data_IF_348622462038
#
_entry.id   IF_348622462038
#
_cell.length_a   1.000
_cell.length_b   1.000
_cell.length_c   1.000
_cell.angle_alpha   90.00
_cell.angle_beta   90.00
_cell.angle_gamma   90.00
#
_symmetry.space_group_name_H-M   'P 1'
#
loop_
_entity.id
_entity.type
_entity.pdbx_description
1 polymer ?
#
# COMPACT_ATOMS: atom_id res chain seq x y z
N UNK A 1 19.98 -24.67 11.63
CA UNK A 1 18.29 -25.18 12.43
C UNK A 1 17.64 -24.65 12.79
N UNK A 2 16.52 -24.00 12.32
CA UNK A 2 15.83 -22.85 12.69
C UNK A 2 14.43 -24.09 12.50
N UNK A 3 14.06 -23.66 14.04
CA UNK A 3 12.98 -24.22 14.64
C UNK A 3 11.46 -23.86 13.99
N UNK A 4 10.81 -25.02 13.21
CA UNK A 4 9.64 -24.67 12.27
C UNK A 4 9.04 -24.34 13.18
N UNK A 5 8.73 -24.19 14.54
CA UNK A 5 7.34 -23.57 15.34
C UNK A 5 7.67 -22.11 14.87
N UNK A 6 8.74 -21.28 14.63
CA UNK A 6 9.16 -19.85 14.64
C UNK A 6 8.49 -19.10 13.35
N UNK A 7 7.32 -18.37 13.10
CA UNK A 7 7.15 -17.89 12.01
C UNK A 7 7.90 -17.19 11.28
N UNK A 8 7.76 -17.64 10.05
CA UNK A 8 9.15 -16.53 9.22
C UNK A 8 8.32 -15.13 9.02
N UNK A 9 9.38 -14.21 8.84
CA UNK A 9 8.77 -12.86 8.88
C UNK A 9 7.56 -12.58 7.54
N UNK A 10 7.34 -13.05 6.90
CA UNK A 10 6.46 -13.27 5.85
C UNK A 10 5.36 -13.78 6.53
N UNK A 11 5.16 -14.89 7.63
CA UNK A 11 3.89 -15.30 8.12
C UNK A 11 3.60 -14.48 8.89
N UNK A 12 4.41 -13.70 10.13
CA UNK A 12 4.16 -12.43 10.91
C UNK A 12 3.29 -11.36 10.03
N UNK A 13 4.24 -11.15 8.98
CA UNK A 13 3.47 -9.87 8.48
C UNK A 13 2.02 -10.23 8.11
N UNK A 14 1.83 -11.25 7.60
CA UNK A 14 0.56 -11.86 6.68
C UNK A 14 -0.55 -12.04 7.92
N UNK A 15 0.19 -12.11 9.33
CA UNK A 15 -0.83 -12.61 10.10
C UNK A 15 -1.51 -10.82 10.96
N UNK A 16 -0.63 -10.15 10.99
CA UNK A 16 -1.26 -8.49 10.91
C UNK A 16 -1.83 -8.32 9.47
N UNK A 17 -1.80 -8.31 8.54
CA UNK A 17 -2.59 -7.90 7.33
C UNK A 17 -3.99 -8.55 7.10
N UNK A 18 -3.41 -10.23 7.01
CA UNK A 18 -5.12 -10.82 6.94
C UNK A 18 -6.37 -10.24 7.62
N UNK A 19 -6.20 -9.93 8.83
CA UNK A 19 -7.30 -9.13 9.54
C UNK A 19 -7.81 -8.09 9.02
N UNK A 20 -7.28 -7.22 8.27
CA UNK A 20 -6.71 -5.86 7.60
C UNK A 20 -7.65 -6.27 6.28
N UNK A 21 -6.81 -7.26 6.03
CA UNK A 21 -7.56 -7.39 3.70
C UNK A 21 -8.79 -7.84 4.31
N UNK A 22 -9.35 -8.25 5.08
CA UNK A 22 -10.67 -8.90 5.64
C UNK A 22 -11.66 -7.76 5.95
N UNK A 23 -11.64 -7.10 6.28
CA UNK A 23 -12.42 -5.27 6.39
C UNK A 23 -12.19 -4.58 5.10
N UNK A 24 -11.63 -4.94 4.26
CA UNK A 24 -11.20 -3.80 2.78
C UNK A 24 -12.04 -5.01 2.25
N UNK A 25 -12.37 -5.97 2.42
CA UNK A 25 -13.22 -7.09 1.43
C UNK A 25 -14.74 -6.32 1.51
N UNK A 26 -15.15 -6.32 2.67
CA UNK A 26 -16.55 -5.25 2.95
C UNK A 26 -16.78 -4.54 2.50
N UNK A 27 -15.62 -3.24 1.95
CA UNK A 27 -16.24 -2.17 1.18
C UNK A 27 -16.20 -2.52 -0.16
N UNK A 28 -15.88 -3.92 -0.85
CA UNK A 28 -16.23 -4.63 -2.21
C UNK A 28 -17.69 -5.01 -2.12
N UNK A 29 -17.72 -5.67 -0.94
CA UNK A 29 -19.17 -6.11 -1.04
C UNK A 29 -20.29 -5.42 -0.36
N UNK A 30 -20.05 -3.91 -0.26
CA UNK A 30 -20.81 -3.48 0.00
C UNK A 30 -21.04 -2.15 -1.25
N UNK A 31 -20.24 -2.01 -2.17
CA UNK A 31 -19.86 -1.51 -3.29
C UNK A 31 -19.70 0.05 -3.25
N UNK A 32 -18.90 -0.09 -1.99
CA UNK A 32 -18.11 1.59 -1.63
C UNK A 32 -16.41 1.54 -2.30
N UNK A 33 -16.10 0.51 -2.80
CA UNK A 33 -15.23 0.07 -3.81
C UNK A 33 -15.09 -0.60 -4.78
N UNK A 34 -14.51 -0.55 -6.04
CA UNK A 34 -14.66 -1.81 -7.33
C UNK A 34 -14.09 -2.61 -7.20
N UNK A 35 -12.29 -2.01 -6.84
CA UNK A 35 -11.09 -3.71 -6.19
C UNK A 35 -10.61 -3.09 -5.30
N UNK A 36 -9.78 -4.23 -5.01
CA UNK A 36 -8.96 -3.98 -3.90
C UNK A 36 -7.17 -4.61 -4.83
N UNK A 37 -5.98 -3.67 -4.53
CA UNK A 37 -4.94 -4.26 -4.53
C UNK A 37 -3.98 -4.03 -3.40
N UNK A 38 -2.66 -3.99 -3.78
CA UNK A 38 -1.96 -4.34 -2.84
C UNK A 38 -0.68 -2.99 -3.76
N UNK A 39 0.61 -2.39 -2.66
CA UNK A 39 1.90 -1.73 -3.12
C UNK A 39 2.61 -1.98 -2.73
N UNK A 40 3.77 -2.18 -3.39
CA UNK A 40 5.08 -2.29 -2.88
C UNK A 40 5.44 -3.77 -2.20
N UNK A 41 4.66 -4.64 -2.57
CA UNK A 41 5.06 -5.88 -1.72
C UNK A 41 6.00 -6.92 -2.68
N UNK A 42 6.97 -7.42 -2.33
CA UNK A 42 7.69 -8.51 -2.54
C UNK A 42 7.16 -9.40 -3.34
N UNK A 43 7.51 -10.75 -3.57
CA UNK A 43 7.42 -12.17 -4.50
C UNK A 43 6.74 -12.83 -3.04
N UNK A 44 7.42 -13.00 -1.96
CA UNK A 44 6.56 -14.27 -1.16
C UNK A 44 5.81 -13.30 -0.29
N UNK A 45 5.66 -12.15 -0.09
CA UNK A 45 4.54 -10.98 0.67
C UNK A 45 3.51 -10.96 -0.43
N UNK A 46 3.26 -10.78 -1.65
CA UNK A 46 2.27 -11.20 -2.78
C UNK A 46 1.86 -12.27 -2.62
N UNK A 47 2.21 -13.70 -2.42
CA UNK A 47 2.11 -14.91 -2.93
C UNK A 47 1.52 -15.48 -1.77
N UNK A 48 1.81 -15.03 0.21
CA UNK A 48 1.08 -15.17 0.56
C UNK A 48 0.09 -14.86 1.13
N UNK A 49 -0.25 -13.28 0.48
CA UNK A 49 -1.39 -12.66 0.72
C UNK A 49 -2.62 -13.05 -0.15
N UNK A 50 -2.02 -13.46 -1.65
CA UNK A 50 -2.75 -14.41 -2.73
C UNK A 50 -3.59 -15.38 -2.67
N UNK A 51 -2.58 -16.48 -1.68
CA UNK A 51 -3.05 -17.91 -1.29
C UNK A 51 -3.90 -17.76 -0.15
N UNK A 52 -3.68 -17.00 0.72
CA UNK A 52 -4.31 -16.49 1.98
C UNK A 52 -5.78 -15.93 1.79
N UNK A 53 -6.14 -15.25 0.89
CA UNK A 53 -7.76 -14.77 0.86
C UNK A 53 -8.16 -15.35 -0.53
N UNK A 54 -9.65 -14.97 -0.52
CA UNK A 54 -10.64 -15.97 -1.46
C UNK A 54 -11.66 -15.48 -1.75
N UNK A 55 -12.23 -14.42 -1.33
CA UNK A 55 -13.27 -13.52 -1.79
C UNK A 55 -12.52 -12.37 -2.99
N UNK A 56 -11.92 -11.39 -2.56
CA UNK A 56 -11.54 -10.66 -3.16
C UNK A 56 -9.75 -10.61 -3.09
N UNK A 57 -9.14 -11.48 -4.00
CA UNK A 57 -7.47 -11.25 -4.05
C UNK A 57 -6.68 -10.32 -4.40
N UNK A 58 -5.89 -9.94 -4.20
CA UNK A 58 -4.90 -8.55 -4.84
C UNK A 58 -4.70 -8.61 -6.29
N UNK A 59 -5.65 -8.39 -7.00
CA UNK A 59 -5.38 -8.47 -8.79
C UNK A 59 -4.70 -7.24 -8.92
N UNK A 60 -3.82 -6.25 -8.16
CA UNK A 60 -3.15 -5.16 -8.56
C UNK A 60 -1.79 -4.95 -7.53
N UNK A 61 -0.80 -4.96 -7.72
CA UNK A 61 0.26 -4.45 -7.25
C UNK A 61 0.87 -3.44 -8.05
N UNK A 62 1.20 -2.34 -7.39
CA UNK A 62 1.69 -0.85 -7.70
C UNK A 62 3.03 -0.94 -7.09
N UNK A 63 3.96 -1.33 -7.75
CA UNK A 63 5.11 -1.81 -7.82
C UNK A 63 6.06 -0.39 -7.42
N UNK A 64 6.98 0.57 -6.69
CA UNK A 64 7.73 1.02 -6.75
C UNK A 64 9.49 0.64 -7.45
N UNK A 65 9.56 1.83 -8.68
CA UNK A 65 10.98 1.78 -9.19
C UNK A 65 11.66 2.37 -8.67
N UNK A 66 11.85 2.97 -7.41
CA UNK A 66 12.39 3.51 -6.59
C UNK A 66 13.85 3.30 -6.06
N UNK A 67 13.94 1.97 -6.20
CA UNK A 67 15.47 1.36 -6.31
C UNK A 67 15.99 0.26 -7.00
N UNK A 68 15.16 0.20 -7.98
CA UNK A 68 15.12 -0.85 -9.11
C UNK A 68 14.18 -0.63 -10.54
N UNK A 69 14.35 -0.39 -11.39
CA UNK A 69 14.05 -0.01 -13.01
C UNK A 69 13.31 -1.74 -13.60
N UNK A 70 13.39 -2.45 -13.01
CA UNK A 70 13.09 -3.73 -12.91
C UNK A 70 12.69 -4.66 -12.07
N UNK A 71 11.04 -5.12 -12.51
CA UNK A 71 10.52 -5.62 -11.80
C UNK A 71 11.05 -7.13 -11.41
N UNK A 72 11.64 -7.55 -9.85
CA UNK A 72 12.12 -9.53 -10.06
C UNK A 72 11.40 -10.07 -10.75
N UNK A 73 12.14 -10.61 -11.28
CA UNK A 73 11.59 -12.26 -12.58
C UNK A 73 10.45 -12.79 -11.50
N UNK A 74 10.96 -12.97 -10.29
CA UNK A 74 9.89 -14.42 -9.33
C UNK A 74 8.39 -13.41 -9.57
N UNK A 75 8.96 -12.45 -9.12
CA UNK A 75 7.27 -11.39 -9.17
C UNK A 75 6.82 -11.31 -10.20
N UNK A 76 7.28 -10.99 -11.21
CA UNK A 76 6.62 -10.98 -12.90
C UNK A 76 5.89 -12.23 -13.14
N UNK A 77 6.70 -13.12 -12.88
CA UNK A 77 6.29 -14.65 -13.22
C UNK A 77 5.05 -14.93 -12.68
N UNK A 78 4.61 -14.98 -11.01
CA UNK A 78 3.47 -15.02 -10.23
C UNK A 78 2.87 -14.54 -10.61
N UNK A 79 2.71 -13.04 -10.95
CA UNK A 79 2.11 -11.94 -11.28
C UNK A 79 1.31 -12.48 -12.18
N UNK A 80 2.31 -12.54 -13.63
CA UNK A 80 1.41 -13.62 -14.70
C UNK A 80 1.03 -14.65 -14.48
N UNK A 81 1.58 -15.40 -14.10
CA UNK A 81 0.71 -16.84 -13.68
C UNK A 81 -0.63 -16.70 -12.95
N UNK A 82 -1.12 -15.84 -12.05
CA UNK A 82 -2.22 -15.38 -11.22
C UNK A 82 -3.01 -14.42 -12.04
N UNK A 83 -2.84 -14.11 -13.27
CA UNK A 83 -3.35 -12.39 -13.61
C UNK A 83 -3.02 -11.18 -12.80
N UNK A 84 -2.27 -10.82 -12.03
CA UNK A 84 -2.14 -9.99 -11.22
C UNK A 84 -1.32 -8.48 -12.16
N UNK A 85 -1.59 -7.60 -12.17
CA UNK A 85 -1.30 -6.42 -13.03
C UNK A 85 -0.18 -5.59 -12.10
N UNK A 86 0.93 -5.44 -12.62
CA UNK A 86 1.92 -5.23 -12.19
C UNK A 86 1.80 -3.28 -12.15
N UNK A 87 1.87 -2.44 -11.50
CA UNK A 87 1.68 -0.63 -12.34
C UNK A 87 2.90 -0.12 -11.64
N UNK A 88 3.60 0.26 -11.93
CA UNK A 88 5.06 0.52 -12.15
C UNK A 88 4.42 2.08 -11.53
N UNK A 89 5.44 2.89 -10.09
CA UNK A 89 4.99 3.87 -9.91
C UNK A 89 6.35 3.96 -9.51
N UNK A 90 6.53 5.92 -9.44
CA UNK A 90 7.99 6.13 -8.56
C UNK A 90 7.49 7.70 -7.78
N UNK A 91 6.23 7.24 -7.11
CA UNK A 91 6.16 7.75 -5.82
C UNK A 91 7.19 8.25 -4.67
N UNK A 92 7.24 9.18 -4.09
CA UNK A 92 8.27 9.74 -3.33
C UNK A 92 8.27 8.83 -2.35
N UNK A 93 8.98 8.55 -1.70
CA UNK A 93 8.80 7.41 -0.08
C UNK A 93 8.90 8.41 1.05
N UNK A 94 7.61 7.96 1.77
CA UNK A 94 6.86 9.07 2.65
C UNK A 94 7.03 8.66 3.58
N UNK A 95 7.94 7.96 3.93
CA UNK A 95 8.08 6.82 5.73
C UNK A 95 9.11 8.28 6.48
N UNK A 96 9.82 9.74 5.94
CA UNK A 96 10.25 10.30 6.86
C UNK A 96 9.49 11.71 6.24
N UNK A 97 8.17 11.60 6.22
CA UNK A 97 7.22 12.55 6.30
C UNK A 97 6.85 13.46 7.88
N UNK A 98 6.73 12.25 9.06
CA UNK A 98 6.59 13.05 10.20
C UNK A 98 7.67 14.48 10.48
N UNK A 99 9.39 14.06 10.04
CA UNK A 99 10.64 14.66 10.38
C UNK A 99 10.17 15.48 9.55
N UNK A 100 9.79 15.98 8.51
CA UNK A 100 9.66 16.97 7.43
C UNK A 100 8.10 18.29 7.83
N UNK A 101 7.69 17.24 8.56
CA UNK A 101 6.05 18.23 9.04
C UNK A 101 6.50 19.23 9.49
N UNK A 102 7.53 18.76 10.51
CA UNK A 102 7.78 19.55 12.17
C UNK A 102 7.73 21.20 11.61
N UNK A 103 8.93 21.37 10.18
CA UNK A 103 9.12 22.12 9.81
C UNK A 103 8.08 23.27 9.41
N UNK A 104 6.67 22.61 8.41
CA UNK A 104 6.07 23.38 7.76
C UNK A 104 5.04 23.48 8.68
N UNK A 105 4.47 22.56 9.73
CA UNK A 105 3.58 23.13 10.83
C UNK A 105 3.97 24.04 11.68
N UNK A 106 4.91 24.21 12.16
CA UNK A 106 5.57 25.22 13.06
C UNK A 106 5.19 26.45 12.18
N UNK A 107 5.07 26.58 10.94
CA UNK A 107 4.57 28.02 10.46
C UNK A 107 3.33 28.53 10.05
N UNK A 108 2.91 27.08 10.14
CA UNK A 108 1.32 26.94 10.03
C UNK A 108 0.34 26.92 11.43
N UNK A 109 0.97 26.40 12.57
CA UNK A 109 0.11 26.10 13.38
C UNK A 109 1.00 26.65 14.69
N UNK A 110 2.11 26.99 14.96
CA UNK A 110 2.87 27.78 15.82
C UNK A 110 3.54 25.99 16.49
N UNK A 111 3.31 26.25 17.76
CA UNK A 111 4.52 25.32 18.07
C UNK A 111 3.85 24.19 18.87
N UNK A 112 2.62 23.84 18.04
CA UNK A 112 1.75 22.79 17.95
C UNK A 112 2.09 21.09 17.39
N UNK A 113 2.07 20.32 17.82
CA UNK A 113 2.79 19.15 17.33
C UNK A 113 1.51 17.95 16.79
N UNK A 114 1.64 17.63 16.09
CA UNK A 114 0.99 17.20 15.05
C UNK A 114 1.69 14.93 14.47
N UNK A 115 0.97 14.14 15.19
CA UNK A 115 1.45 13.15 14.32
C UNK A 115 0.54 12.23 12.98
N UNK A 116 1.35 12.18 11.77
CA UNK A 116 0.75 11.56 11.00
C UNK A 116 -0.22 10.10 11.30
N UNK A 117 -1.35 10.60 10.79
CA UNK A 117 -2.06 8.91 11.14
C UNK A 117 -2.30 8.35 9.90
N UNK A 118 -2.63 8.43 8.88
CA UNK A 118 -2.31 7.99 7.22
C UNK A 118 -2.13 8.88 6.39
N UNK A 119 -1.34 8.81 5.13
CA UNK A 119 -1.40 8.84 3.98
C UNK A 119 -2.13 7.84 3.11
N UNK A 120 -3.11 8.28 2.07
CA UNK A 120 -3.95 7.99 0.61
C UNK A 120 -3.19 8.90 -0.33
N UNK A 121 -2.79 8.06 -1.20
CA UNK A 121 -2.15 8.49 -2.45
C UNK A 121 -3.75 8.38 -3.93
N UNK A 122 -4.21 9.73 -3.96
CA UNK A 122 -5.57 9.56 -4.82
C UNK A 122 -4.70 9.78 -6.73
N UNK A 123 -5.40 9.35 -7.13
CA UNK A 123 -5.23 8.87 -8.95
C UNK A 123 -6.82 9.08 -9.35
N UNK A 124 -6.71 9.88 -10.64
CA UNK A 124 -8.06 10.14 -10.75
C UNK A 124 -7.82 10.24 -12.18
N UNK A 125 -8.37 9.18 -13.04
CA UNK A 125 -8.11 8.53 -13.93
C UNK A 125 -9.30 8.53 -14.80
N UNK A 126 -9.70 9.33 -15.86
CA UNK A 126 -10.71 9.31 -16.68
C UNK A 126 -10.84 8.70 -18.01
N UNK A 127 -11.45 7.11 -17.71
CA UNK A 127 -11.92 5.89 -17.99
C UNK A 127 -12.07 6.32 -19.31
N UNK A 128 -12.49 7.16 -19.68
CA UNK A 128 -13.28 7.40 -21.72
C UNK A 128 -11.99 7.97 -22.61
N UNK A 129 -10.64 8.26 -21.87
CA UNK A 129 -9.68 9.06 -22.58
C UNK A 129 -8.42 7.71 -22.34
N UNK A 130 -7.94 6.92 -21.45
CA UNK A 130 -7.27 6.11 -20.72
C UNK A 130 -6.27 7.23 -20.28
N UNK A 131 -6.82 8.26 -19.65
CA UNK A 131 -5.64 9.38 -18.93
C UNK A 131 -5.93 9.76 -17.87
N UNK A 132 -4.47 9.79 -17.25
CA UNK A 132 -4.62 10.60 -15.53
C UNK A 132 -4.91 12.14 -15.58
N UNK A 133 -6.19 12.53 -14.76
CA UNK A 133 -6.39 13.78 -14.74
C UNK A 133 -5.88 14.37 -13.32
N UNK A 134 -5.88 13.42 -12.53
CA UNK A 134 -5.18 14.33 -11.44
C UNK A 134 -4.42 12.92 -10.55
N UNK A 135 -3.27 13.72 -9.94
CA UNK A 135 -2.50 12.92 -9.26
C UNK A 135 -2.15 13.61 -7.72
N UNK A 136 -1.98 12.92 -6.28
CA UNK A 136 -2.71 13.80 -5.20
C UNK A 136 -2.35 13.26 -3.90
N UNK A 137 -2.05 13.51 -2.34
CA UNK A 137 -2.07 13.11 -1.59
C UNK A 137 -3.17 13.26 -0.65
N UNK A 138 -3.60 12.65 -0.14
CA UNK A 138 -4.36 13.12 1.06
C UNK A 138 -3.76 12.46 2.88
N UNK A 139 -3.73 13.55 3.37
CA UNK A 139 -2.88 13.49 4.82
C UNK A 139 -3.52 13.55 5.91
N UNK A 140 -3.84 13.07 6.82
CA UNK A 140 -4.68 13.28 8.24
C UNK A 140 -3.42 13.17 9.82
N UNK A 141 -3.35 14.40 9.99
CA UNK A 141 -3.15 14.72 11.26
C UNK A 141 -3.46 14.25 12.50
N UNK A 142 -3.36 13.81 13.75
CA UNK A 142 -3.85 14.17 14.53
C UNK A 142 -2.85 15.21 15.70
N UNK A 143 -3.68 16.25 16.63
CA UNK A 143 -3.03 16.77 16.94
C UNK A 143 -2.22 16.31 18.67
N UNK A 144 -1.23 16.63 18.78
CA UNK A 144 -0.73 16.03 20.26
C UNK A 144 -1.29 17.09 21.44
N UNK A 145 -2.33 16.50 22.00
CA UNK A 145 -2.75 17.45 23.30
C UNK A 145 -1.64 17.38 24.16
N UNK A 146 -0.74 17.61 24.94
CA UNK A 146 -0.23 17.92 26.12
C UNK A 146 -0.86 18.29 27.09
#
# INVERSE_FOLDING_TARGET
DIDPSVPTEVEEWLSHILPFWTQLETLVRTHKVNTLGVADLDYEQLKALYESTNDHRPMIDHYSTEHCCTVPPELREYAKQKDIQLLTHNDPNLYSINERLDATTRKLFGNEHFDLLFIARLTVWLRSRSIIVGKGYILKFIRKIS
#
